data_IF_040438953394
#
_entry.id   IF_040438953394
#
_cell.length_a   1.000
_cell.length_b   1.000
_cell.length_c   1.000
_cell.angle_alpha   90.00
_cell.angle_beta   90.00
_cell.angle_gamma   90.00
#
_symmetry.space_group_name_H-M   'P 1'
#
loop_
_entity.id
_entity.type
_entity.pdbx_description
1 polymer ?
#
# COMPACT_ATOMS: atom_id res chain seq x y z
N UNK A 1 -17.10 -9.65 16.51
CA UNK A 1 -16.65 -11.15 16.20
C UNK A 1 -15.89 -11.09 14.67
N UNK A 2 -16.79 -10.72 13.85
CA UNK A 2 -16.62 -10.70 12.66
C UNK A 2 -14.48 -9.94 12.20
N UNK A 3 -13.79 -9.42 12.94
CA UNK A 3 -12.68 -8.46 12.80
C UNK A 3 -11.99 -9.95 13.23
N UNK A 4 -12.25 -10.63 14.62
CA UNK A 4 -11.33 -11.65 14.87
C UNK A 4 -11.28 -12.70 14.00
N UNK A 5 -12.52 -12.76 13.17
CA UNK A 5 -12.80 -14.24 12.41
C UNK A 5 -11.89 -13.92 11.22
N UNK A 6 -11.88 -12.62 10.60
CA UNK A 6 -11.00 -12.07 9.80
C UNK A 6 -9.72 -12.59 10.16
N UNK A 7 -9.45 -12.22 11.24
CA UNK A 7 -8.02 -12.17 11.82
C UNK A 7 -7.68 -13.40 12.20
N UNK A 8 -7.96 -14.46 12.42
CA UNK A 8 -7.85 -15.85 12.79
C UNK A 8 -7.87 -16.61 11.19
N UNK A 9 -8.78 -16.06 10.45
CA UNK A 9 -8.34 -16.65 9.06
C UNK A 9 -7.10 -15.94 8.08
N UNK A 10 -6.84 -15.29 8.35
CA UNK A 10 -5.35 -14.39 8.26
C UNK A 10 -4.29 -15.49 8.80
N UNK A 11 -4.28 -15.77 10.51
CA UNK A 11 -3.87 -16.38 10.87
C UNK A 11 -3.38 -17.58 10.16
N UNK A 12 -4.35 -18.40 10.34
CA UNK A 12 -4.40 -19.89 9.68
C UNK A 12 -4.31 -19.67 7.80
N UNK A 13 -3.82 -18.73 6.90
CA UNK A 13 -3.77 -19.07 5.73
C UNK A 13 -2.24 -19.37 5.55
N UNK A 14 -0.81 -19.01 6.06
CA UNK A 14 0.18 -19.47 6.16
C UNK A 14 1.23 -19.16 6.99
N UNK A 15 1.96 -19.93 7.47
CA UNK A 15 3.08 -20.14 9.04
C UNK A 15 3.75 -18.60 9.01
N UNK A 16 3.80 -17.68 8.09
CA UNK A 16 4.65 -16.29 7.93
C UNK A 16 3.23 -15.51 8.21
N UNK A 17 2.36 -15.63 8.63
CA UNK A 17 1.03 -14.26 8.18
C UNK A 17 1.42 -13.56 9.70
N UNK A 18 1.25 -14.32 11.09
CA UNK A 18 1.62 -13.82 11.79
C UNK A 18 2.75 -12.66 12.26
N UNK A 19 3.83 -12.97 11.20
CA UNK A 19 4.66 -12.06 11.28
C UNK A 19 4.73 -10.78 10.87
N UNK A 20 4.12 -11.32 9.50
CA UNK A 20 3.68 -10.20 8.79
C UNK A 20 2.85 -9.10 9.20
N UNK A 21 1.71 -9.86 9.82
CA UNK A 21 0.76 -8.76 10.70
C UNK A 21 1.86 -8.08 11.40
N UNK A 22 1.98 -8.71 12.43
CA UNK A 22 3.22 -8.42 13.56
C UNK A 22 4.11 -7.06 12.97
N UNK A 23 4.98 -7.49 11.80
CA UNK A 23 5.73 -6.41 11.08
C UNK A 23 4.96 -5.18 10.32
N UNK A 24 3.45 -5.18 10.32
CA UNK A 24 2.40 -4.26 9.93
C UNK A 24 1.69 -3.41 10.51
N UNK A 25 2.00 -3.99 12.36
CA UNK A 25 1.44 -3.27 13.53
C UNK A 25 2.97 -2.70 13.90
N UNK A 26 3.92 -3.05 14.15
CA UNK A 26 5.38 -2.51 14.62
C UNK A 26 5.46 -1.44 13.57
N UNK A 27 5.29 -1.27 12.57
CA UNK A 27 5.42 -0.44 11.23
C UNK A 27 4.09 1.06 11.82
N UNK A 28 3.15 0.57 11.98
CA UNK A 28 1.56 1.35 11.92
C UNK A 28 2.06 2.06 14.00
N UNK A 29 2.62 1.53 14.53
CA UNK A 29 2.67 1.85 15.79
C UNK A 29 3.93 3.00 15.86
N UNK A 30 4.79 2.83 15.43
CA UNK A 30 6.47 3.63 15.25
C UNK A 30 5.74 4.95 14.16
N UNK A 31 4.89 4.64 13.07
CA UNK A 31 4.46 5.83 12.61
C UNK A 31 3.81 6.63 13.47
N UNK A 32 2.89 6.17 13.95
CA UNK A 32 2.19 6.52 15.30
C UNK A 32 2.07 7.68 16.14
N UNK A 33 3.55 6.69 16.57
CA UNK A 33 4.03 7.53 17.59
C UNK A 33 5.07 8.68 17.35
N UNK A 34 6.36 8.49 16.19
CA UNK A 34 7.01 9.04 15.49
C UNK A 34 6.20 10.57 15.17
N UNK A 35 4.98 10.45 14.82
CA UNK A 35 4.31 11.35 13.93
C UNK A 35 3.43 12.23 14.77
N UNK A 36 3.32 11.72 15.82
CA UNK A 36 2.52 12.53 17.50
C UNK A 36 3.74 13.10 18.18
N UNK A 37 4.55 12.30 18.35
CA UNK A 37 6.17 12.99 19.05
C UNK A 37 7.08 13.53 17.89
N UNK A 38 6.83 14.85 17.04
CA UNK A 38 8.16 14.83 16.07
C UNK A 38 9.07 15.72 17.05
N UNK A 39 9.76 14.91 18.26
CA UNK A 39 10.70 15.60 19.28
C UNK A 39 11.93 14.16 19.26
N UNK A 40 12.79 14.73 19.43
CA UNK A 40 14.51 13.10 19.51
C UNK A 40 13.69 12.29 20.16
N UNK A 41 13.27 12.92 21.49
CA UNK A 41 12.45 11.59 22.45
C UNK A 41 11.57 10.82 21.75
N UNK A 42 10.78 11.77 20.72
CA UNK A 42 9.55 10.90 20.19
C UNK A 42 10.44 9.88 19.13
N UNK A 43 11.57 10.22 18.20
CA UNK A 43 12.38 9.27 17.25
C UNK A 43 12.89 8.21 17.86
N UNK A 44 13.19 8.30 19.53
CA UNK A 44 13.96 7.61 19.95
C UNK A 44 13.41 6.43 20.48
N UNK A 45 11.47 7.00 21.14
CA UNK A 45 10.76 5.63 21.23
C UNK A 45 9.94 4.92 20.38
N UNK A 46 10.53 5.52 18.79
CA UNK A 46 9.84 5.11 17.86
C UNK A 46 11.42 4.15 17.18
N UNK A 47 12.74 4.37 17.35
CA UNK A 47 13.25 2.88 17.46
C UNK A 47 13.37 2.12 18.00
N UNK A 48 13.00 2.41 19.54
CA UNK A 48 12.81 1.40 20.49
C UNK A 48 11.65 0.57 20.11
N UNK A 49 10.72 0.98 19.58
CA UNK A 49 9.53 0.23 19.23
C UNK A 49 10.19 -0.55 17.83
N UNK A 50 10.66 0.18 16.96
CA UNK A 50 10.98 -0.94 16.29
C UNK A 50 11.85 -2.15 16.28
N UNK A 51 13.05 -1.83 17.10
CA UNK A 51 13.83 -2.71 17.33
C UNK A 51 13.29 -3.77 18.46
N UNK A 52 12.53 -3.77 19.34
CA UNK A 52 11.59 -4.70 20.03
C UNK A 52 10.97 -5.55 19.21
N UNK A 53 9.74 -4.83 18.23
CA UNK A 53 9.48 -5.63 17.47
C UNK A 53 10.20 -6.22 16.33
N UNK A 54 11.24 -6.24 15.63
CA UNK A 54 11.80 -6.47 14.95
C UNK A 54 12.47 -8.39 15.72
N UNK A 55 12.93 -7.62 16.54
CA UNK A 55 13.30 -8.92 18.11
C UNK A 55 12.24 -9.78 18.06
N UNK A 56 11.02 -9.43 18.40
CA UNK A 56 9.68 -10.33 18.83
C UNK A 56 9.71 -11.45 17.28
N UNK A 57 9.66 -10.37 16.60
CA UNK A 57 9.26 -11.56 15.04
C UNK A 57 10.12 -12.25 14.58
N UNK A 58 11.37 -11.58 14.52
CA UNK A 58 12.74 -12.87 14.29
C UNK A 58 12.36 -13.93 15.45
N UNK A 59 12.54 -13.68 16.98
CA UNK A 59 12.19 -14.70 17.68
C UNK A 59 11.29 -16.12 16.69
N UNK A 60 10.02 -15.28 16.62
CA UNK A 60 8.94 -15.63 16.00
C UNK A 60 9.27 -17.06 15.03
N UNK A 61 10.13 -15.90 14.32
CA UNK A 61 10.33 -16.96 12.84
C UNK A 61 11.48 -18.14 13.16
N UNK A 62 12.47 -17.43 14.04
CA UNK A 62 12.97 -18.82 14.40
C UNK A 62 12.44 -20.15 15.29
N UNK A 63 11.48 -19.83 15.99
CA UNK A 63 11.01 -21.01 16.39
C UNK A 63 9.76 -21.83 15.44
N UNK A 64 9.92 -21.26 13.95
CA UNK A 64 8.95 -21.92 13.11
C UNK A 64 9.69 -23.27 12.73
N UNK A 65 9.42 -24.66 12.44
CA UNK A 65 9.41 -25.88 12.51
C UNK A 65 9.30 -25.88 10.91
N UNK A 66 9.60 -25.82 9.90
CA UNK A 66 9.19 -25.72 7.96
C UNK A 66 10.23 -26.93 7.80
N UNK A 67 9.14 -27.49 6.68
CA UNK A 67 9.55 -27.77 5.12
C UNK A 67 10.60 -27.39 4.71
N UNK A 68 11.37 -27.77 3.79
CA UNK A 68 12.48 -27.52 2.87
C UNK A 68 12.28 -26.17 2.09
N UNK A 69 10.90 -26.25 1.24
CA UNK A 69 10.56 -24.97 0.73
C UNK A 69 10.19 -24.01 1.64
N UNK A 70 9.45 -23.83 2.98
CA UNK A 70 9.33 -23.18 4.27
C UNK A 70 10.77 -22.21 4.56
N UNK A 71 11.59 -22.91 4.96
CA UNK A 71 12.79 -22.38 4.86
C UNK A 71 13.41 -21.32 3.95
N UNK A 72 13.01 -21.37 2.77
CA UNK A 72 13.30 -20.34 1.53
C UNK A 72 12.43 -18.96 1.76
N UNK A 73 10.99 -19.60 1.86
CA UNK A 73 10.45 -18.12 2.17
C UNK A 73 10.90 -17.52 3.77
N UNK A 74 10.75 -18.48 4.27
CA UNK A 74 11.28 -17.67 6.02
C UNK A 74 12.55 -16.78 5.81
N UNK A 75 13.83 -17.52 5.00
CA UNK A 75 14.84 -16.46 4.46
C UNK A 75 14.50 -15.40 3.83
N UNK A 76 13.59 -15.29 3.22
CA UNK A 76 12.72 -13.95 2.17
C UNK A 76 12.21 -13.04 3.39
N UNK A 77 10.90 -13.85 4.53
CA UNK A 77 10.45 -12.94 5.42
C UNK A 77 11.34 -12.22 6.33
N UNK A 78 12.30 -12.90 7.04
CA UNK A 78 13.31 -12.69 7.86
C UNK A 78 14.58 -11.28 7.33
N UNK A 79 14.64 -11.34 5.76
CA UNK A 79 15.31 -10.55 5.03
C UNK A 79 14.40 -9.44 5.05
N UNK A 80 13.15 -9.28 4.53
CA UNK A 80 12.35 -8.41 3.99
C UNK A 80 12.10 -7.25 5.91
N UNK A 81 11.31 -8.05 7.03
CA UNK A 81 11.46 -7.44 8.26
C UNK A 81 13.05 -6.85 8.92
N UNK A 82 14.06 -7.46 8.66
CA UNK A 82 15.30 -6.82 8.76
C UNK A 82 15.72 -5.93 8.22
N UNK A 83 15.44 -5.88 6.76
CA UNK A 83 15.84 -4.38 6.15
C UNK A 83 14.50 -3.29 6.13
N UNK A 84 13.76 -3.66 6.38
CA UNK A 84 12.52 -2.52 6.40
C UNK A 84 12.44 -2.23 8.08
N UNK A 85 12.57 -3.18 8.89
CA UNK A 85 12.29 -2.26 10.82
C UNK A 85 13.49 -1.78 11.02
N UNK A 86 14.70 -2.92 10.62
CA UNK A 86 16.23 -2.11 10.88
C UNK A 86 16.70 -0.76 10.06
N UNK A 87 15.95 -0.91 8.95
CA UNK A 87 16.34 0.27 8.16
C UNK A 87 15.57 1.52 8.62
N UNK A 88 14.12 1.37 8.72
CA UNK A 88 13.47 2.55 9.81
C UNK A 88 13.94 2.40 10.85
N UNK A 89 14.51 1.73 12.32
CA UNK A 89 14.90 1.80 13.04
C UNK A 89 16.19 2.29 13.26
N UNK A 90 17.08 2.24 12.28
CA UNK A 90 17.90 3.16 11.94
C UNK A 90 18.16 4.32 11.60
N UNK A 91 17.55 4.47 10.74
CA UNK A 91 16.54 5.97 9.94
C UNK A 91 16.35 6.85 11.87
N UNK A 92 15.34 6.18 12.39
CA UNK A 92 15.14 7.06 13.62
C UNK A 92 16.09 7.20 14.69
N UNK A 93 16.76 6.49 14.87
CA UNK A 93 18.20 6.79 15.40
C UNK A 93 18.69 7.81 14.76
N UNK A 94 19.65 8.14 13.77
CA UNK A 94 19.83 9.01 12.93
C UNK A 94 19.30 10.09 12.69
N UNK A 95 18.07 10.60 13.31
CA UNK A 95 16.99 11.70 12.95
C UNK A 95 17.45 12.04 14.87
N UNK A 96 17.03 11.10 15.56
CA UNK A 96 17.16 11.59 16.88
C UNK A 96 18.43 12.19 17.55
N UNK A 97 20.00 11.11 16.79
CA UNK A 97 21.27 12.38 17.08
C UNK A 97 20.87 13.36 16.00
N UNK A 98 21.54 13.46 15.18
CA UNK A 98 21.31 14.66 14.23
C UNK A 98 21.00 15.64 14.48
N UNK A 99 21.59 16.93 14.67
CA UNK A 99 21.05 18.11 14.76
C UNK A 99 19.59 18.60 13.56
N UNK A 100 18.52 18.88 14.54
CA UNK A 100 17.23 19.06 14.02
C UNK A 100 17.22 20.21 12.92
N UNK A 101 16.42 19.57 12.05
CA UNK A 101 16.38 20.28 10.85
C UNK A 101 15.86 22.08 11.09
N UNK A 102 16.29 22.57 10.04
CA UNK A 102 16.13 24.13 10.30
C UNK A 102 14.32 24.16 9.31
N UNK A 103 13.62 25.33 10.12
CA UNK A 103 12.43 25.06 9.92
C UNK A 103 12.31 25.38 8.26
N UNK A 104 13.75 25.92 7.49
CA UNK A 104 13.75 26.17 5.92
C UNK A 104 13.61 24.09 5.51
N UNK A 105 14.34 23.63 5.86
CA UNK A 105 14.53 22.28 5.59
C UNK A 105 13.00 21.89 5.68
N UNK A 106 12.55 21.42 7.03
CA UNK A 106 11.20 21.02 7.63
C UNK A 106 10.11 21.50 6.24
N UNK A 107 10.04 22.94 6.03
CA UNK A 107 9.16 23.25 4.96
C UNK A 107 9.39 22.74 3.52
N UNK A 108 10.77 22.48 3.11
CA UNK A 108 11.38 22.33 2.08
C UNK A 108 10.80 20.50 1.75
N UNK A 109 11.05 19.80 2.86
CA UNK A 109 10.77 18.18 2.90
C UNK A 109 9.46 18.32 3.10
N UNK A 110 8.53 18.78 3.41
CA UNK A 110 6.84 19.25 3.90
C UNK A 110 6.49 19.32 2.31
N UNK A 111 6.59 20.49 1.57
CA UNK A 111 6.36 20.74 0.34
C UNK A 111 7.02 19.99 -0.84
N UNK A 112 8.45 18.73 -0.60
CA UNK A 112 8.39 17.67 -1.17
C UNK A 112 7.31 16.68 -1.24
N UNK A 113 7.43 16.52 0.41
CA UNK A 113 6.50 15.00 0.55
C UNK A 113 5.15 15.22 0.06
N UNK A 114 4.37 16.59 0.17
CA UNK A 114 2.92 16.79 -0.20
C UNK A 114 2.67 17.04 -1.58
N UNK A 115 3.99 17.57 -2.13
CA UNK A 115 4.08 17.62 -4.00
C UNK A 115 3.91 16.36 -4.60
N UNK A 116 4.79 15.18 -3.96
CA UNK A 116 5.43 14.09 -4.70
C UNK A 116 4.41 12.82 -4.02
N UNK A 117 3.84 13.06 -3.11
CA UNK A 117 2.94 11.97 -2.27
C UNK A 117 1.81 11.83 -2.88
N UNK A 118 1.15 13.45 -3.16
CA UNK A 118 -0.17 13.59 -3.41
C UNK A 118 -0.49 13.16 -5.04
N UNK A 119 0.46 13.36 -5.45
CA UNK A 119 1.26 12.76 -6.87
C UNK A 119 0.79 11.61 -6.99
N UNK A 120 1.71 10.81 -6.05
CA UNK A 120 1.78 9.29 -6.11
C UNK A 120 0.41 8.63 -5.98
N UNK A 121 -0.17 9.14 -5.46
CA UNK A 121 -1.44 8.30 -4.57
C UNK A 121 -2.32 9.25 -6.05
N UNK A 122 -2.54 10.07 -6.44
CA UNK A 122 -3.28 10.60 -7.46
C UNK A 122 -3.12 9.24 -8.59
N UNK A 123 -2.26 9.34 -8.97
CA UNK A 123 -1.69 8.37 -10.39
C UNK A 123 -1.85 6.88 -10.09
N UNK A 124 -1.70 6.81 -8.80
CA UNK A 124 -2.19 4.54 -8.51
C UNK A 124 -3.85 5.04 -8.41
N UNK A 125 -4.74 5.94 -8.20
CA UNK A 125 -6.14 6.37 -7.82
C UNK A 125 -6.49 6.33 -9.42
N UNK A 126 -5.86 7.57 -10.62
CA UNK A 126 -6.12 7.25 -11.58
C UNK A 126 -6.42 5.84 -12.34
N UNK A 127 -4.95 5.33 -12.29
CA UNK A 127 -4.23 3.98 -12.60
C UNK A 127 -5.77 2.50 -12.51
N UNK A 128 -6.08 2.65 -11.08
CA UNK A 128 -6.98 1.92 -10.62
C UNK A 128 -8.20 2.16 -11.53
N UNK A 129 -8.74 3.33 -11.05
CA UNK A 129 -9.95 4.02 -12.17
C UNK A 129 -9.93 3.42 -13.36
N UNK A 130 -9.00 3.56 -14.19
CA UNK A 130 -8.86 3.66 -15.61
C UNK A 130 -9.17 1.77 -15.84
N UNK A 131 -8.75 0.76 -14.80
CA UNK A 131 -8.23 -0.45 -15.24
C UNK A 131 -9.76 -0.97 -15.17
N UNK A 132 -10.69 -0.81 -13.99
CA UNK A 132 -11.90 -0.84 -13.24
C UNK A 132 -12.39 -0.91 -14.22
N UNK A 133 -12.51 0.48 -14.55
CA UNK A 133 -13.58 1.02 -15.73
C UNK A 133 -13.46 -0.14 -16.72
N UNK A 134 -12.43 -0.33 -17.78
CA UNK A 134 -12.28 -0.57 -18.69
C UNK A 134 -12.38 -2.33 -18.40
N UNK A 135 -12.33 -2.92 -17.46
CA UNK A 135 -12.46 -4.23 -16.75
C UNK A 135 -13.54 -4.63 -16.87
N UNK A 136 -14.71 -3.40 -16.15
CA UNK A 136 -16.37 -3.63 -16.37
C UNK A 136 -16.84 -3.90 -17.36
N UNK A 137 -16.46 -3.11 -18.25
CA UNK A 137 -16.83 -2.67 -19.60
C UNK A 137 -16.51 -3.75 -20.32
N UNK A 138 -15.32 -4.10 -20.81
CA UNK A 138 -14.88 -5.41 -21.10
C UNK A 138 -15.82 -6.99 -20.80
N UNK A 139 -16.46 -6.77 -19.55
CA UNK A 139 -16.90 -8.12 -18.73
C UNK A 139 -18.24 -8.10 -18.89
N UNK A 140 -19.12 -6.75 -18.76
CA UNK A 140 -20.49 -7.19 -19.52
C UNK A 140 -20.46 -6.78 -20.89
N UNK A 141 -19.68 -6.53 -21.54
CA UNK A 141 -19.95 -6.82 -23.35
C UNK A 141 -19.58 -8.46 -23.70
N UNK A 142 -18.49 -9.03 -23.07
CA UNK A 142 -18.69 -10.11 -23.04
C UNK A 142 -19.77 -11.17 -22.24
N UNK A 143 -20.21 -10.55 -21.16
CA UNK A 143 -21.98 -10.75 -21.11
C UNK A 143 -23.02 -10.99 -21.94
N UNK A 144 -22.68 -9.63 -22.44
CA UNK A 144 -23.98 -9.36 -23.68
C UNK A 144 -23.74 -10.19 -24.87
N UNK A 145 -22.66 -10.87 -25.32
CA UNK A 145 -22.09 -12.01 -26.25
C UNK A 145 -22.69 -12.98 -25.40
N UNK A 146 -23.05 -13.37 -24.05
CA UNK A 146 -23.69 -14.93 -23.84
C UNK A 146 -21.96 -15.50 -23.25
N UNK A 147 -20.67 -14.87 -23.34
CA UNK A 147 -19.54 -15.21 -22.85
C UNK A 147 -19.40 -14.99 -21.27
N UNK A 148 -19.89 -15.45 -20.28
CA UNK A 148 -19.73 -15.46 -18.88
C UNK A 148 -18.79 -15.46 -18.42
N UNK A 149 -17.28 -14.58 -18.77
CA UNK A 149 -15.83 -15.00 -17.95
C UNK A 149 -15.81 -15.04 -16.35
N UNK A 150 -16.75 -14.13 -15.97
CA UNK A 150 -16.86 -13.85 -14.41
C UNK A 150 -17.99 -13.39 -13.81
N UNK A 151 -18.29 -13.75 -12.28
CA UNK A 151 -19.76 -13.62 -11.81
C UNK A 151 -20.12 -12.39 -11.58
N UNK A 152 -21.28 -12.18 -12.20
CA UNK A 152 -21.89 -10.77 -10.98
C UNK A 152 -21.38 -9.99 -10.54
N UNK A 153 -21.05 -10.58 -9.11
CA UNK A 153 -20.66 -10.22 -7.82
C UNK A 153 -19.01 -9.50 -8.41
N UNK A 154 -18.19 -10.49 -9.01
CA UNK A 154 -16.79 -9.39 -10.17
C UNK A 154 -17.32 -8.08 -10.66
N UNK A 155 -18.17 -8.29 -11.24
CA UNK A 155 -18.34 -6.79 -12.31
C UNK A 155 -19.02 -6.14 -11.06
N UNK A 156 -19.24 -6.38 -10.14
CA UNK A 156 -19.89 -5.07 -9.07
C UNK A 156 -18.90 -4.63 -8.26
N UNK A 157 -18.03 -5.93 -8.09
CA UNK A 157 -16.60 -5.19 -7.75
C UNK A 157 -15.73 -4.33 -8.29
N UNK A 158 -15.39 -4.72 -9.44
CA UNK A 158 -14.99 -3.48 -10.55
C UNK A 158 -15.88 -1.96 -10.14
N UNK A 159 -17.27 -2.21 -10.52
CA UNK A 159 -17.54 -0.99 -10.25
C UNK A 159 -17.57 -0.22 -8.80
N UNK A 160 -17.41 -1.11 -7.75
CA UNK A 160 -16.92 -0.50 -6.47
C UNK A 160 -15.98 0.16 -6.58
N UNK A 161 -14.91 -0.94 -6.85
CA UNK A 161 -13.64 -0.11 -6.95
C UNK A 161 -13.25 0.99 -7.55
N UNK A 162 -13.85 0.95 -9.16
CA UNK A 162 -13.96 2.73 -10.20
C UNK A 162 -14.70 3.42 -8.86
N UNK A 163 -15.57 3.29 -8.18
CA UNK A 163 -16.65 4.03 -7.56
C UNK A 163 -15.00 4.84 -6.16
N UNK A 164 -14.85 3.63 -5.55
CA UNK A 164 -13.89 4.06 -4.70
C UNK A 164 -12.22 5.05 -5.30
N UNK A 165 -12.35 4.48 -6.37
CA UNK A 165 -11.28 5.12 -7.14
C UNK A 165 -11.81 6.52 -7.39
N UNK A 166 -12.68 7.19 -8.05
CA UNK A 166 -12.79 8.17 -8.25
C UNK A 166 -12.98 9.00 -6.95
N UNK A 167 -13.54 8.88 -5.74
CA UNK A 167 -13.67 9.13 -4.60
C UNK A 167 -12.30 9.34 -4.03
N UNK A 168 -11.33 8.30 -4.30
CA UNK A 168 -9.69 8.94 -4.01
C UNK A 168 -9.22 9.82 -4.85
N UNK A 169 -9.51 9.83 -5.91
CA UNK A 169 -9.44 11.21 -6.74
C UNK A 169 -9.79 12.32 -6.23
N UNK A 170 -11.00 12.24 -5.91
CA UNK A 170 -11.45 13.56 -5.38
C UNK A 170 -11.70 14.14 -3.69
N UNK A 171 -10.74 13.11 -2.93
CA UNK A 171 -9.76 13.61 -1.73
C UNK A 171 -9.02 13.72 -2.20
N UNK A 172 -7.67 13.43 -3.16
CA UNK A 172 -6.50 14.03 -3.49
C UNK A 172 -6.70 15.31 -3.91
N UNK A 173 -7.85 15.76 -4.96
CA UNK A 173 -7.69 17.37 -5.21
C UNK A 173 -8.48 17.72 -4.00
N UNK A 174 -8.79 17.54 -2.98
CA UNK A 174 -9.27 18.76 -1.82
C UNK A 174 -8.56 18.86 -0.93
N UNK A 175 -7.53 17.60 -0.42
CA UNK A 175 -6.10 17.62 0.53
C UNK A 175 -5.34 18.63 -0.62
N UNK A 176 -5.65 18.53 -1.81
CA UNK A 176 -4.27 19.38 -2.57
C UNK A 176 -4.22 21.14 -1.68
N UNK A 177 -5.79 21.48 -1.69
CA UNK A 177 -6.25 22.95 -1.12
C UNK A 177 -5.94 22.80 0.19
N UNK A 178 -5.69 21.84 1.11
CA UNK A 178 -5.67 22.09 2.23
C UNK A 178 -4.37 22.18 2.90
N UNK A 179 -4.15 23.13 3.79
CA UNK A 179 -3.11 23.49 3.86
C UNK A 179 -2.39 22.44 5.50
N UNK A 180 -2.80 21.45 5.92
CA UNK A 180 -2.81 20.96 7.14
C UNK A 180 -3.49 19.62 6.99
N UNK A 181 -2.96 18.70 6.36
CA UNK A 181 -3.86 17.29 5.92
C UNK A 181 -2.74 16.40 6.46
N UNK A 182 -1.60 16.33 6.35
CA UNK A 182 -0.77 15.60 6.01
C UNK A 182 -0.78 14.27 6.41
N UNK A 183 -1.37 14.35 8.10
CA UNK A 183 -1.84 12.69 8.83
C UNK A 183 -2.75 12.15 7.93
N UNK A 184 -4.50 13.05 9.07
CA UNK A 184 -5.41 12.15 7.98
C UNK A 184 -5.71 11.87 6.69
N UNK A 185 -5.39 12.69 5.90
CA UNK A 185 -5.53 12.55 4.50
C UNK A 185 -4.22 11.58 3.91
N UNK A 186 -3.18 10.86 4.52
CA UNK A 186 -2.43 9.70 3.83
C UNK A 186 -3.10 8.89 4.15
N UNK A 187 -3.57 8.94 5.64
CA UNK A 187 -4.05 7.84 6.42
C UNK A 187 -5.63 7.39 5.78
N UNK A 188 -5.90 8.14 5.39
CA UNK A 188 -7.14 8.18 4.42
C UNK A 188 -7.44 7.72 3.03
N UNK A 189 -6.33 8.20 2.65
CA UNK A 189 -5.65 7.51 1.01
C UNK A 189 -5.20 6.53 0.94
N UNK A 190 -4.35 6.01 1.77
CA UNK A 190 -3.74 4.80 2.50
C UNK A 190 -4.92 3.69 2.75
N UNK A 191 -5.70 3.94 3.64
CA UNK A 191 -6.63 3.25 4.12
C UNK A 191 -7.77 2.78 2.94
N UNK A 192 -8.06 4.09 2.26
CA UNK A 192 -8.86 3.71 0.87
C UNK A 192 -8.35 2.86 0.06
N UNK A 193 -6.87 2.96 -0.33
CA UNK A 193 -5.96 1.99 -1.24
C UNK A 193 -6.27 0.54 -0.44
N UNK A 194 -5.77 0.64 0.59
CA UNK A 194 -5.66 -1.18 1.34
C UNK A 194 -7.06 -1.43 1.44
N UNK A 195 -8.28 -0.54 1.37
CA UNK A 195 -9.58 -1.66 1.44
C UNK A 195 -9.49 -1.67 -0.45
N UNK A 196 -9.16 -1.19 -1.55
CA UNK A 196 -9.53 -1.20 -2.86
C UNK A 196 -8.96 -2.36 -3.60
N UNK A 197 -7.41 -2.25 -2.92
CA UNK A 197 -7.07 -3.16 -3.30
C UNK A 197 -7.52 -4.77 -3.61
N UNK A 198 -7.58 -5.05 -2.15
CA UNK A 198 -8.31 -6.71 -1.78
C UNK A 198 -9.26 -6.74 -2.72
N UNK A 199 -10.48 -5.82 -2.52
CA UNK A 199 -11.83 -5.79 -3.83
C UNK A 199 -11.28 -6.08 -5.21
N UNK A 200 -10.52 -5.32 -5.55
CA UNK A 200 -9.91 -4.95 -7.42
C UNK A 200 -9.58 -6.95 -7.60
N UNK A 201 -8.16 -7.44 -6.43
CA UNK A 201 -7.86 -8.18 -7.10
C UNK A 201 -8.91 -9.64 -6.77
N UNK A 202 -9.71 -9.59 -5.83
CA UNK A 202 -10.62 -10.27 -5.81
C UNK A 202 -11.79 -10.58 -6.98
N UNK A 203 -12.24 -9.31 -7.51
CA UNK A 203 -12.82 -9.31 -8.74
C UNK A 203 -12.08 -9.48 -9.99
N UNK A 204 -10.65 -9.20 -10.51
CA UNK A 204 -10.09 -9.35 -11.31
C UNK A 204 -9.61 -11.28 -11.05
N UNK A 205 -9.89 -12.09 -10.25
CA UNK A 205 -9.54 -13.79 -10.03
C UNK A 205 -10.08 -14.32 -10.97
N UNK A 206 -11.27 -13.79 -11.86
CA UNK A 206 -11.86 -15.07 -12.39
C UNK A 206 -10.96 -14.93 -14.12
N UNK A 207 -11.46 -13.13 -14.01
CA UNK A 207 -10.29 -13.05 -15.54
C UNK A 207 -8.49 -13.71 -16.12
N UNK A 208 -8.29 -13.46 -14.45
CA UNK A 208 -6.55 -14.18 -14.14
C UNK A 208 -6.96 -15.26 -14.25
N UNK A 209 -8.13 -16.30 -13.89
CA UNK A 209 -7.61 -17.62 -14.24
C UNK A 209 -8.01 -18.03 -15.89
N UNK A 210 -9.43 -17.43 -16.30
CA UNK A 210 -8.88 -17.44 -17.67
C UNK A 210 -8.12 -17.00 -18.72
N UNK A 211 -7.08 -15.78 -18.09
CA UNK A 211 -5.92 -15.81 -18.73
C UNK A 211 -5.52 -14.71 -17.98
N UNK A 212 -4.52 -14.85 -17.19
CA UNK A 212 -3.34 -14.41 -16.53
C UNK A 212 -2.20 -13.79 -17.60
N UNK A 213 -2.19 -13.62 -18.95
CA UNK A 213 -1.70 -13.15 -20.22
C UNK A 213 -2.28 -11.83 -20.49
N UNK A 214 -3.51 -11.91 -20.61
CA UNK A 214 -4.16 -10.92 -21.03
C UNK A 214 -4.28 -9.83 -19.86
N UNK A 215 -4.63 -10.05 -18.80
CA UNK A 215 -4.74 -9.51 -17.40
C UNK A 215 -3.04 -8.26 -16.99
N UNK A 216 -2.45 -9.39 -17.45
CA UNK A 216 -1.00 -8.83 -17.03
C UNK A 216 -0.42 -7.82 -18.15
N UNK A 217 -0.79 -8.32 -19.39
CA UNK A 217 -0.33 -7.34 -20.39
C UNK A 217 -1.62 -6.23 -20.61
N UNK A 218 -2.45 -6.05 -20.37
CA UNK A 218 -3.40 -5.19 -20.18
C UNK A 218 -3.03 -3.92 -18.93
N UNK A 219 -2.60 -4.45 -17.60
CA UNK A 219 -2.25 -3.50 -16.38
C UNK A 219 -0.63 -3.20 -17.01
N UNK A 220 0.54 -3.66 -18.01
CA UNK A 220 1.07 -3.02 -18.36
C UNK A 220 1.37 -2.08 -18.97
N UNK A 221 0.44 -1.97 -20.05
CA UNK A 221 0.20 -1.70 -21.34
C UNK A 221 -0.83 -0.66 -20.52
N UNK A 222 -1.43 -0.52 -19.81
CA UNK A 222 -2.03 0.82 -18.95
C UNK A 222 -1.25 1.85 -18.03
N UNK A 223 -0.39 0.79 -17.64
CA UNK A 223 1.27 1.53 -17.31
C UNK A 223 2.08 2.03 -17.43
N UNK A 224 2.47 1.79 -18.74
CA UNK A 224 3.31 2.55 -19.56
C UNK A 224 2.30 3.75 -20.08
N UNK A 225 1.18 3.44 -20.58
CA UNK A 225 0.59 4.46 -21.14
C UNK A 225 0.21 5.65 -20.03
N UNK A 226 -0.16 5.55 -18.99
CA UNK A 226 -0.33 6.29 -17.60
C UNK A 226 1.22 7.05 -17.61
N UNK A 227 2.27 6.37 -17.53
CA UNK A 227 3.80 6.65 -17.29
C UNK A 227 4.05 7.81 -18.41
N UNK A 228 3.63 7.58 -19.69
CA UNK A 228 4.35 8.09 -20.66
C UNK A 228 3.29 9.42 -21.32
N UNK A 229 2.18 8.83 -20.41
CA UNK A 229 1.37 10.81 -20.54
C UNK A 229 1.72 12.08 -19.55
N UNK A 230 2.21 11.41 -18.27
CA UNK A 230 3.16 12.04 -17.13
C UNK A 230 4.61 12.63 -17.30
N UNK A 231 4.99 12.03 -18.20
CA UNK A 231 6.27 12.17 -18.75
C UNK A 231 6.32 13.09 -19.52
N UNK A 232 5.46 13.01 -20.65
CA UNK A 232 5.07 14.39 -21.58
C UNK A 232 4.35 15.22 -21.75
N UNK A 233 3.22 15.15 -20.48
CA UNK A 233 2.92 16.92 -19.21
C UNK A 233 4.04 17.02 -18.94
N UNK A 234 5.14 16.68 -18.35
CA UNK A 234 6.72 17.47 -17.69
C UNK A 234 7.35 17.96 -18.47
N UNK A 235 7.77 18.11 -19.76
CA UNK A 235 8.06 17.95 -20.89
C UNK A 235 7.96 19.00 -21.44
N UNK A 236 6.53 19.17 -21.34
CA UNK A 236 5.59 20.75 -21.97
C UNK A 236 5.71 21.66 -20.88
N UNK A 237 6.24 21.38 -20.03
CA UNK A 237 6.09 22.37 -18.56
C UNK A 237 7.51 23.41 -18.45
N UNK A 238 8.79 22.50 -18.73
CA UNK A 238 9.94 22.54 -18.85
C UNK A 238 10.68 23.80 -20.06
#
# INVERSE_FOLDING_TARGET
MWLFDVFARLYNLNPFTFALIMWFVVLVITASVTMKCPTRRGKLVGFGITSVGAVLILRHLELLTLSATGKEIKGVVTNFVVMTLGGLGSGLLAVAISKGPNKAEIEQTRNFIRGWGLRGFEYLYVFILMCSLALSVLCLLLWFFGWPVVTGHAVSGLLLVFLGAVLGCAIVSRLRRLMKWEQWGVGLLFGLLLFLLPVYVQAIGGLVSWSLAAVLGFHTVAGIAMGWTVWRQRMEWL
#
